data_IF_779886105555
#
_entry.id   IF_779886105555
#
_cell.length_a   1.000
_cell.length_b   1.000
_cell.length_c   1.000
_cell.angle_alpha   90.00
_cell.angle_beta   90.00
_cell.angle_gamma   90.00
#
_symmetry.space_group_name_H-M   'P 1'
#
loop_
_entity.id
_entity.type
_entity.pdbx_description
1 polymer ?
#
# COMPACT_ATOMS: atom_id res chain seq x y z
N UNK A 1 35.00 -0.67 -10.28
CA UNK A 1 34.32 0.60 -10.35
C UNK A 1 33.01 -0.01 -9.77
N UNK A 2 32.30 0.69 -8.60
CA UNK A 2 30.91 0.87 -8.07
C UNK A 2 30.30 1.21 -8.75
N UNK A 3 29.26 0.64 -9.11
CA UNK A 3 28.11 1.21 -10.09
C UNK A 3 27.37 2.15 -8.87
N UNK A 4 27.43 3.32 -9.18
CA UNK A 4 26.73 4.00 -8.12
C UNK A 4 24.91 4.08 -8.93
N UNK A 5 24.21 2.89 -7.93
CA UNK A 5 22.97 2.59 -8.01
C UNK A 5 22.20 4.45 -8.12
N UNK A 6 21.46 4.84 -9.06
CA UNK A 6 21.17 5.98 -8.83
C UNK A 6 19.71 5.79 -8.34
N UNK A 7 19.56 6.53 -7.05
CA UNK A 7 18.60 6.38 -5.90
C UNK A 7 17.68 6.83 -6.33
N UNK A 8 16.72 6.33 -6.94
CA UNK A 8 15.22 6.64 -7.44
C UNK A 8 14.55 7.31 -5.86
N UNK A 9 14.45 8.77 -6.58
CA UNK A 9 13.73 9.97 -5.54
C UNK A 9 12.17 9.32 -5.77
N UNK A 10 11.54 9.60 -4.42
CA UNK A 10 9.64 9.56 -4.15
C UNK A 10 9.21 10.73 -5.04
N UNK A 11 7.95 10.62 -5.95
CA UNK A 11 7.60 12.20 -6.56
C UNK A 11 5.90 12.21 -6.25
N UNK A 12 5.78 11.50 -6.15
CA UNK A 12 4.26 11.72 -5.08
C UNK A 12 3.94 12.09 -3.48
N UNK A 13 4.98 11.22 -2.77
CA UNK A 13 5.02 11.66 -1.01
C UNK A 13 6.47 12.41 -1.16
N UNK A 14 6.51 13.62 -1.37
CA UNK A 14 7.73 14.77 -0.85
C UNK A 14 7.27 14.77 1.11
N UNK A 15 8.48 14.44 1.75
CA UNK A 15 8.88 14.98 3.03
C UNK A 15 9.14 16.85 2.99
N UNK A 16 8.36 16.75 4.29
CA UNK A 16 8.06 18.30 4.04
C UNK A 16 9.79 19.10 5.00
N UNK A 17 10.53 18.06 5.30
CA UNK A 17 11.94 18.86 5.62
C UNK A 17 13.12 18.57 4.42
N UNK A 18 13.74 19.48 4.49
CA UNK A 18 15.03 19.66 3.49
C UNK A 18 16.12 18.97 4.05
N UNK A 19 16.69 18.37 3.17
CA UNK A 19 17.97 17.95 2.88
C UNK A 19 18.22 16.65 3.57
N UNK A 20 19.11 16.47 4.65
CA UNK A 20 19.03 14.72 5.41
C UNK A 20 17.84 15.05 7.15
N UNK A 21 17.35 13.85 6.95
CA UNK A 21 16.25 13.85 8.01
C UNK A 21 17.31 14.37 9.62
N UNK A 22 15.95 15.25 10.68
CA UNK A 22 17.35 15.41 11.60
C UNK A 22 16.82 14.73 12.47
N UNK A 23 17.57 13.77 13.29
CA UNK A 23 17.66 12.39 14.70
C UNK A 23 16.53 11.55 13.92
N UNK A 24 16.65 10.82 13.25
CA UNK A 24 15.89 9.95 12.50
C UNK A 24 15.81 8.38 13.24
N UNK A 25 14.75 8.02 13.27
CA UNK A 25 14.22 6.94 13.47
C UNK A 25 13.59 6.06 11.83
N UNK A 26 14.55 5.02 11.83
CA UNK A 26 14.43 3.90 10.64
C UNK A 26 13.40 3.30 10.60
N UNK A 27 12.43 3.10 9.40
CA UNK A 27 11.40 2.24 9.56
C UNK A 27 11.60 1.40 8.04
N UNK A 28 11.89 -0.05 8.33
CA UNK A 28 12.08 -1.21 7.54
C UNK A 28 10.88 -1.96 7.23
N UNK A 29 10.26 -1.43 6.26
CA UNK A 29 8.90 -2.29 5.40
C UNK A 29 9.26 -3.95 4.74
N UNK A 30 9.11 -4.63 5.14
CA UNK A 30 9.82 -6.29 4.95
C UNK A 30 8.96 -6.82 3.92
N UNK A 31 7.60 -6.31 3.99
CA UNK A 31 6.73 -6.68 2.99
C UNK A 31 5.52 -5.31 2.57
N UNK A 32 4.76 -5.58 1.84
CA UNK A 32 4.18 -4.74 1.11
C UNK A 32 2.94 -5.29 -0.03
N UNK A 33 1.63 -5.21 0.78
CA UNK A 33 0.88 -6.02 -0.05
C UNK A 33 -0.57 -5.02 -0.76
N UNK A 34 -1.06 -4.76 -1.14
CA UNK A 34 -2.94 -4.33 -2.07
C UNK A 34 -3.61 -5.06 -2.70
N UNK A 35 -4.40 -5.57 -1.73
CA UNK A 35 -5.36 -6.64 -1.79
C UNK A 35 -4.67 -7.91 -1.80
N UNK A 36 -3.87 -8.33 -1.26
CA UNK A 36 -3.25 -9.62 -1.67
C UNK A 36 -1.58 -9.73 -2.52
N UNK A 37 -1.75 -8.64 -3.35
CA UNK A 37 -1.13 -8.79 -4.22
C UNK A 37 0.60 -7.86 -3.79
N UNK A 38 1.69 -8.49 -4.19
CA UNK A 38 2.76 -7.91 -3.51
C UNK A 38 3.16 -6.40 -4.43
N UNK A 39 3.61 -5.06 -3.28
CA UNK A 39 4.02 -3.90 -4.11
C UNK A 39 4.92 -4.50 -5.35
N UNK A 40 5.23 -3.26 -6.14
CA UNK A 40 5.92 -3.79 -7.36
C UNK A 40 7.12 -2.58 -7.54
N UNK A 41 7.60 -2.35 -8.41
CA UNK A 41 8.77 -1.05 -8.71
C UNK A 41 7.90 -0.08 -8.86
N UNK A 42 8.33 1.10 -8.63
CA UNK A 42 8.09 2.34 -8.83
C UNK A 42 6.43 3.07 -7.72
N UNK A 43 6.34 2.04 -6.78
CA UNK A 43 5.53 2.39 -5.98
C UNK A 43 6.16 2.78 -4.97
N UNK A 44 5.69 3.65 -4.43
CA UNK A 44 5.97 5.02 -3.15
C UNK A 44 4.99 4.64 -2.08
N UNK A 45 6.30 4.93 -0.88
CA UNK A 45 5.50 4.71 0.33
C UNK A 45 6.02 5.60 0.96
N UNK A 46 5.20 6.64 2.03
CA UNK A 46 5.31 7.27 2.47
C UNK A 46 4.66 7.04 4.15
N UNK A 47 5.31 8.00 4.93
CA UNK A 47 4.89 8.07 6.11
C UNK A 47 4.79 9.21 6.91
N UNK A 48 3.72 9.71 7.61
CA UNK A 48 3.11 10.72 8.21
C UNK A 48 3.03 10.86 8.97
N UNK A 49 3.12 11.94 10.12
CA UNK A 49 2.80 12.32 11.44
C UNK A 49 1.96 13.70 11.74
N UNK A 50 0.53 12.89 12.23
CA UNK A 50 -0.34 14.13 11.52
C UNK A 50 -0.95 14.62 10.58
N UNK A 51 -0.67 13.98 9.44
CA UNK A 51 -0.58 15.14 7.80
C UNK A 51 0.66 15.60 7.22
N UNK A 52 1.60 15.27 8.04
CA UNK A 52 3.21 15.69 7.60
C UNK A 52 3.65 15.09 6.95
N UNK A 53 4.35 14.93 5.99
CA UNK A 53 5.15 14.18 5.07
C UNK A 53 6.64 13.99 6.08
N UNK A 54 6.68 12.84 6.94
CA UNK A 54 8.51 12.52 7.79
C UNK A 54 9.24 11.54 7.22
N UNK A 55 8.80 10.86 6.25
CA UNK A 55 9.77 10.43 5.15
C UNK A 55 9.28 9.48 4.30
N UNK A 56 9.81 9.16 2.79
CA UNK A 56 9.37 8.43 1.92
C UNK A 56 10.57 7.63 1.36
N UNK A 57 9.70 6.62 0.75
CA UNK A 57 11.03 5.83 -0.30
C UNK A 57 9.75 5.14 -1.73
N UNK A 58 10.97 4.61 -2.27
CA UNK A 58 10.33 4.23 -3.52
C UNK A 58 10.34 2.63 -3.49
N UNK A 59 9.63 1.83 -4.29
CA UNK A 59 9.72 0.53 -4.07
C UNK A 59 10.35 -0.16 -5.33
N UNK A 60 11.50 -0.26 -5.26
CA UNK A 60 12.53 -0.59 -6.40
C UNK A 60 13.02 -2.20 -6.43
N UNK A 61 12.69 -2.68 -5.70
CA UNK A 61 12.85 -4.29 -6.05
C UNK A 61 11.47 -5.27 -5.31
N UNK A 62 11.24 -6.43 -5.76
CA UNK A 62 10.70 -7.24 -4.64
C UNK A 62 10.65 -6.95 -3.30
N UNK A 63 10.39 -6.55 -2.64
CA UNK A 63 10.10 -6.76 -0.88
C UNK A 63 10.23 -8.62 -0.26
N UNK A 64 11.41 -9.00 0.31
CA UNK A 64 11.25 -10.22 0.80
C UNK A 64 11.77 -10.06 2.53
N UNK A 65 11.06 -10.94 2.97
CA UNK A 65 11.15 -10.61 4.77
C UNK A 65 12.89 -11.18 5.29
N UNK A 66 13.03 -12.09 4.30
CA UNK A 66 14.48 -12.73 4.66
C UNK A 66 15.92 -12.35 4.25
N UNK A 67 15.84 -10.94 2.88
CA UNK A 67 16.41 -10.71 1.76
C UNK A 67 16.63 -9.16 1.55
N UNK A 68 15.38 -8.48 1.20
CA UNK A 68 15.04 -7.06 1.00
C UNK A 68 14.06 -6.34 2.39
N UNK A 69 14.44 -4.81 2.28
CA UNK A 69 13.58 -4.38 2.97
C UNK A 69 13.78 -2.74 2.00
N UNK A 70 12.34 -2.19 2.28
CA UNK A 70 12.07 -0.80 1.63
C UNK A 70 12.74 -0.07 2.92
N UNK A 71 14.04 0.60 3.27
CA UNK A 71 13.95 1.05 3.91
C UNK A 71 13.45 3.17 3.62
N UNK A 72 13.03 3.71 5.22
CA UNK A 72 12.62 4.90 4.89
C UNK A 72 13.13 5.28 6.50
N UNK A 73 14.33 6.56 6.26
CA UNK A 73 14.24 7.43 7.61
C UNK A 73 13.41 8.13 7.44
N UNK A 74 12.90 8.21 8.82
CA UNK A 74 11.79 9.19 8.78
C UNK A 74 12.40 10.77 10.33
N UNK A 75 12.89 11.81 9.54
CA UNK A 75 12.95 12.89 10.06
C UNK A 75 11.97 13.51 11.57
N UNK A 76 12.89 13.46 12.45
CA UNK A 76 12.42 14.14 13.65
C UNK A 76 11.76 15.94 13.54
N UNK A 77 11.36 16.25 14.11
CA UNK A 77 11.03 17.66 13.79
C UNK A 77 12.49 18.27 14.70
N UNK A 78 12.35 19.39 14.16
CA UNK A 78 13.63 20.05 14.47
C UNK A 78 13.67 21.28 14.98
N UNK A 79 13.58 21.42 16.52
CA UNK A 79 13.31 22.56 17.15
C UNK A 79 14.12 24.06 16.74
N UNK A 80 14.93 24.07 15.79
CA UNK A 80 15.67 24.79 15.53
C UNK A 80 15.29 25.67 14.19
N UNK A 81 14.15 25.02 13.63
CA UNK A 81 13.30 25.61 11.85
C UNK A 81 12.01 25.80 12.85
N UNK A 82 11.37 27.09 12.28
CA UNK A 82 9.98 27.75 12.52
C UNK A 82 9.04 26.89 12.53
N UNK A 83 9.28 26.12 11.44
CA UNK A 83 7.77 25.37 10.72
C UNK A 83 8.25 23.62 11.72
N UNK A 84 7.08 22.90 12.05
CA UNK A 84 6.90 21.58 12.43
C UNK A 84 7.28 20.71 11.06
N UNK A 85 8.35 20.19 10.65
CA UNK A 85 9.04 19.61 9.69
C UNK A 85 9.47 18.32 9.64
N UNK A 86 8.66 17.57 10.78
CA UNK A 86 9.34 16.09 11.23
C UNK A 86 8.22 15.76 12.18
N UNK A 87 8.89 14.60 12.46
CA UNK A 87 7.91 13.27 13.60
C UNK A 87 8.32 13.89 15.00
N UNK A 88 7.22 13.86 16.00
CA UNK A 88 6.86 14.27 17.11
C UNK A 88 6.77 13.19 17.72
N UNK A 89 8.15 12.52 19.05
CA UNK A 89 8.17 11.50 19.76
C UNK A 89 6.79 10.73 20.69
N UNK A 90 6.24 9.80 20.35
CA UNK A 90 5.28 8.91 20.60
C UNK A 90 3.38 9.60 20.32
N UNK A 91 3.89 10.39 19.01
CA UNK A 91 2.65 10.43 18.05
C UNK A 91 2.99 8.99 17.19
N UNK A 92 1.38 8.56 16.87
CA UNK A 92 1.03 7.34 16.02
C UNK A 92 1.50 7.60 14.72
N UNK A 93 2.24 6.62 14.22
CA UNK A 93 2.44 6.29 12.69
C UNK A 93 1.58 6.31 11.87
N UNK A 94 1.41 7.30 10.68
CA UNK A 94 0.41 6.71 9.39
C UNK A 94 1.69 6.47 8.34
N UNK A 95 0.89 5.25 8.02
CA UNK A 95 1.45 5.04 6.77
C UNK A 95 0.66 4.94 4.86
N UNK A 96 1.14 5.72 4.67
CA UNK A 96 0.24 5.36 3.10
C UNK A 96 1.31 5.00 1.67
N UNK A 97 0.60 4.42 0.79
CA UNK A 97 1.15 3.52 -0.28
C UNK A 97 0.53 4.22 -1.59
N UNK A 98 1.11 4.77 -2.49
CA UNK A 98 0.51 4.96 -3.83
C UNK A 98 1.19 4.23 -4.81
N UNK A 99 0.33 3.50 -6.01
CA UNK A 99 0.41 2.75 -7.07
C UNK A 99 0.64 3.09 -8.22
N UNK A 100 0.98 4.77 -8.08
CA UNK A 100 0.53 5.32 -9.54
C UNK A 100 -0.52 5.65 -10.15
N UNK A 101 -1.60 5.50 -9.47
CA UNK A 101 -2.93 5.68 -9.80
C UNK A 101 -4.00 6.38 -8.28
N UNK A 102 -3.48 5.58 -7.00
CA UNK A 102 -4.19 5.72 -5.99
C UNK A 102 -3.75 6.10 -4.76
N UNK A 103 -4.04 6.48 -3.88
CA UNK A 103 -2.94 6.45 -2.45
C UNK A 103 -4.00 5.94 -1.58
N UNK A 104 -3.27 4.84 -0.84
CA UNK A 104 -3.90 3.95 -0.20
C UNK A 104 -3.61 3.87 1.62
N UNK A 105 -4.45 3.89 2.69
CA UNK A 105 -3.83 3.91 4.00
C UNK A 105 -3.26 2.48 4.18
N UNK A 106 -2.56 2.11 4.93
CA UNK A 106 -2.05 0.82 5.61
C UNK A 106 -2.01 0.71 6.99
N UNK A 107 -2.83 -0.19 7.41
CA UNK A 107 -2.93 -0.39 8.90
C UNK A 107 -1.34 -0.71 9.73
N UNK A 108 -0.81 -0.60 10.29
CA UNK A 108 0.24 -0.51 11.01
C UNK A 108 -0.16 -0.70 12.15
N UNK A 109 -1.28 -0.97 12.89
CA UNK A 109 -1.75 -0.66 14.39
C UNK A 109 -1.32 0.65 15.04
N UNK A 110 -0.72 0.36 16.42
CA UNK A 110 -0.55 1.42 17.49
C UNK A 110 0.79 1.66 17.52
N UNK A 111 1.85 1.71 16.32
CA UNK A 111 3.05 2.07 16.31
C UNK A 111 3.24 3.58 16.44
N UNK A 112 4.25 4.34 17.23
CA UNK A 112 4.88 4.93 17.74
C UNK A 112 6.11 6.20 17.24
N UNK A 113 6.22 6.77 16.67
CA UNK A 113 7.35 7.34 16.83
C UNK A 113 8.55 7.20 17.71
N UNK A 114 9.80 6.93 17.56
CA UNK A 114 10.58 6.73 18.71
C UNK A 114 11.91 7.95 18.16
N UNK A 115 12.37 8.59 19.02
CA UNK A 115 13.51 9.38 18.90
C UNK A 115 14.75 8.11 18.25
N UNK A 116 15.34 8.41 17.05
CA UNK A 116 15.98 7.32 16.72
C UNK A 116 16.14 6.14 16.64
N UNK A 117 14.56 5.51 17.13
CA UNK A 117 14.33 4.38 16.73
C UNK A 117 14.32 3.65 15.52
N UNK A 118 14.04 2.11 15.50
CA UNK A 118 14.11 1.36 14.35
C UNK A 118 13.27 0.27 14.04
N UNK A 119 12.22 0.28 13.35
CA UNK A 119 10.73 -0.30 13.75
C UNK A 119 11.15 -1.29 11.97
N UNK A 120 10.38 -2.73 12.39
CA UNK A 120 10.45 -3.36 11.13
C UNK A 120 8.70 -3.71 11.15
N UNK A 121 8.06 -3.30 9.88
CA UNK A 121 7.19 -3.72 9.77
C UNK A 121 6.23 -4.25 8.32
N UNK A 122 5.16 -4.88 7.98
CA UNK A 122 4.90 -5.40 7.11
C UNK A 122 3.86 -4.77 7.00
N UNK A 123 3.41 -4.19 5.83
CA UNK A 123 2.10 -3.69 4.92
C UNK A 123 0.79 -4.02 4.42
N UNK A 124 -0.29 -4.55 5.02
CA UNK A 124 -1.45 -5.50 4.16
C UNK A 124 -2.34 -4.24 3.95
N UNK A 125 -2.74 -3.72 2.54
CA UNK A 125 -4.06 -2.93 2.16
C UNK A 125 -5.05 -3.93 1.59
N UNK A 126 -6.07 -3.44 2.47
CA UNK A 126 -7.00 -4.61 1.89
C UNK A 126 -8.56 -3.14 2.23
N UNK A 127 -8.35 -3.12 0.20
CA UNK A 127 -9.34 -2.21 -0.19
C UNK A 127 -10.91 -2.49 -0.50
N UNK A 128 -11.97 -1.96 0.13
CA UNK A 128 -13.37 -2.33 -0.12
C UNK A 128 -13.09 -1.48 -2.15
N UNK A 129 -13.99 -1.96 -2.70
CA UNK A 129 -14.28 -1.66 -3.83
C UNK A 129 -14.97 -0.22 -3.96
N UNK A 130 -14.98 0.41 -4.34
CA UNK A 130 -15.61 1.12 -4.62
C UNK A 130 -17.36 1.71 -5.52
N UNK A 131 -16.93 0.86 -6.38
CA UNK A 131 -18.17 0.22 -7.08
C UNK A 131 -18.92 -0.75 -6.82
N UNK A 132 -19.88 -1.51 -7.61
CA UNK A 132 -20.68 -2.50 -8.18
C UNK A 132 -20.01 -3.05 -9.37
N UNK A 133 -18.92 -3.90 -9.45
CA UNK A 133 -18.66 -4.14 -11.00
C UNK A 133 -18.72 -5.99 -10.69
N UNK A 134 -19.26 -6.15 -12.48
CA UNK A 134 -18.90 -7.66 -12.93
C UNK A 134 -18.08 -7.64 -13.92
N UNK A 135 -16.96 -8.44 -14.00
CA UNK A 135 -16.05 -8.61 -15.03
C UNK A 135 -16.58 -9.18 -16.20
N UNK A 136 -15.39 -9.01 -16.93
CA UNK A 136 -15.63 -10.36 -18.26
C UNK A 136 -15.16 -11.55 -17.46
N UNK A 137 -15.82 -12.41 -17.67
CA UNK A 137 -14.96 -14.01 -17.33
C UNK A 137 -13.62 -14.30 -18.32
N UNK A 138 -12.64 -14.69 -17.80
CA UNK A 138 -11.62 -14.90 -18.46
C UNK A 138 -11.07 -16.46 -17.85
N UNK A 139 -10.03 -17.22 -18.95
CA UNK A 139 -10.22 -16.70 -20.16
C UNK A 139 -11.71 -16.84 -20.86
N UNK A 140 -11.77 -16.24 -22.17
CA UNK A 140 -12.80 -16.52 -23.00
C UNK A 140 -12.46 -16.58 -24.23
N UNK A 141 -12.37 -17.54 -25.30
CA UNK A 141 -13.17 -18.74 -24.92
C UNK A 141 -12.06 -19.27 -23.73
N UNK A 142 -12.93 -20.30 -23.06
CA UNK A 142 -12.29 -21.07 -22.06
C UNK A 142 -11.95 -22.45 -22.35
N UNK A 143 -11.61 -23.62 -21.66
CA UNK A 143 -11.17 -25.15 -21.56
C UNK A 143 -9.93 -25.64 -20.69
N UNK A 144 -10.51 -25.98 -19.78
CA UNK A 144 -12.63 -26.38 -19.37
C UNK A 144 -12.79 -25.50 -18.45
N UNK A 145 -12.04 -24.52 -18.05
CA UNK A 145 -12.33 -23.56 -17.08
C UNK A 145 -12.58 -22.35 -17.42
N UNK A 146 -13.10 -21.36 -16.70
CA UNK A 146 -12.92 -19.91 -16.65
C UNK A 146 -13.35 -19.13 -15.16
N UNK A 147 -12.89 -18.05 -15.22
CA UNK A 147 -13.45 -17.09 -13.61
C UNK A 147 -14.02 -16.31 -14.17
N UNK A 148 -14.81 -16.05 -13.21
CA UNK A 148 -15.81 -14.56 -13.03
C UNK A 148 -15.63 -14.05 -11.87
N UNK A 149 -15.41 -12.85 -11.87
CA UNK A 149 -15.12 -11.84 -10.82
C UNK A 149 -16.18 -10.60 -10.77
N UNK A 150 -16.27 -10.57 -9.63
CA UNK A 150 -17.10 -9.23 -9.54
C UNK A 150 -17.11 -8.87 -8.04
N UNK A 151 -17.07 -7.47 -7.55
CA UNK A 151 -16.84 -6.70 -6.97
C UNK A 151 -18.16 -5.62 -6.38
N UNK A 152 -18.32 -5.68 -4.68
CA UNK A 152 -19.12 -4.94 -3.82
C UNK A 152 -18.28 -4.14 -2.96
N UNK A 153 -19.00 -2.83 -3.05
CA UNK A 153 -18.32 -1.83 -2.13
C UNK A 153 -18.93 -1.99 -0.47
N UNK A 154 -20.10 -2.54 -0.38
CA UNK A 154 -20.48 -2.99 1.07
C UNK A 154 -20.66 -4.48 1.02
N UNK A 155 -20.67 -4.99 2.44
CA UNK A 155 -21.31 -6.10 2.28
C UNK A 155 -22.89 -6.02 2.04
N UNK A 156 -23.14 -7.24 1.11
CA UNK A 156 -24.43 -7.14 0.60
C UNK A 156 -24.43 -9.05 0.26
N UNK A 157 -25.61 -9.25 0.32
CA UNK A 157 -25.89 -10.47 -0.49
C UNK A 157 -25.81 -10.55 -2.19
N UNK A 158 -25.14 -11.19 -2.40
CA UNK A 158 -24.88 -11.42 -4.15
C UNK A 158 -25.68 -12.87 -4.66
N UNK A 159 -26.55 -12.64 -5.81
CA UNK A 159 -26.55 -14.06 -6.05
C UNK A 159 -25.67 -13.86 -8.23
N UNK A 160 -25.25 -15.05 -8.37
CA UNK A 160 -24.35 -15.17 -9.34
C UNK A 160 -25.25 -16.02 -10.30
N UNK A 161 -26.08 -16.29 -11.07
CA UNK A 161 -26.74 -17.46 -12.16
C UNK A 161 -25.84 -16.92 -13.40
N UNK A 162 -26.00 -18.16 -14.09
CA UNK A 162 -25.75 -18.30 -15.54
C UNK A 162 -27.31 -18.56 -16.25
N UNK A 163 -26.92 -18.12 -17.57
CA UNK A 163 -28.57 -18.73 -18.13
C UNK A 163 -28.21 -18.56 -19.52
N UNK A 164 -28.74 -19.47 -20.24
CA UNK A 164 -28.41 -19.81 -21.13
C UNK A 164 -28.87 -19.34 -22.76
N UNK A 165 -28.97 -18.49 -23.97
CA UNK A 165 -29.49 -17.92 -24.77
C UNK A 165 -31.09 -17.56 -25.20
N UNK A 166 -31.23 -18.61 -24.34
CA UNK A 166 -33.50 -19.11 -24.09
C UNK A 166 -33.90 -18.44 -22.93
N UNK A 167 -32.66 -17.93 -22.08
CA UNK A 167 -32.90 -17.24 -20.89
C UNK A 167 -33.12 -18.01 -19.76
N UNK A 168 -32.73 -19.92 -19.91
CA UNK A 168 -33.36 -20.93 -18.81
C UNK A 168 -32.13 -20.32 -17.85
N UNK A 169 -32.68 -20.46 -16.61
CA UNK A 169 -31.42 -20.69 -15.97
C UNK A 169 -30.39 -22.16 -15.87
N UNK A 170 -28.96 -22.04 -16.00
CA UNK A 170 -27.98 -23.18 -16.32
C UNK A 170 -27.52 -23.68 -14.60
N UNK A 171 -27.15 -22.62 -14.22
CA UNK A 171 -26.55 -22.64 -12.98
C UNK A 171 -26.51 -21.77 -12.22
N UNK A 172 -26.59 -21.64 -10.89
CA UNK A 172 -26.68 -20.36 -9.77
C UNK A 172 -24.99 -21.16 -9.09
N UNK A 173 -23.76 -20.31 -9.28
CA UNK A 173 -22.76 -20.04 -8.56
C UNK A 173 -22.79 -19.52 -7.57
N UNK A 174 -23.12 -18.36 -7.12
CA UNK A 174 -23.19 -17.68 -5.69
C UNK A 174 -24.80 -17.56 -5.85
N UNK A 175 -25.37 -17.75 -4.25
CA UNK A 175 -26.54 -17.85 -3.88
C UNK A 175 -26.27 -17.28 -2.11
N UNK A 176 -26.59 -15.68 -2.15
CA UNK A 176 -25.79 -15.35 -0.81
C UNK A 176 -26.94 -15.60 -0.04
N UNK A 177 -26.67 -15.79 1.06
CA UNK A 177 -27.70 -16.50 2.52
C UNK A 177 -27.55 -15.57 3.67
#
# INVERSE_FOLDING_TARGET
IASTEEKIEPVYFQPDYAGNPYLPMNLYISDARINGKPAVYGMEVGIYDNGICVGSSVVTESLDPETSYLSIPVGKDDPTTDMLDGYIPGHQIDVRIFDGEREYEADVGSLVFETQGTEVMALDVVTIPDTYRLYASYPNPFNPTTTISFSLPIEAQASLIIYDIQGREVISLVDGS
#
